data_IF_804540525734
#
_entry.id   IF_804540525734
#
_cell.length_a   1.000
_cell.length_b   1.000
_cell.length_c   1.000
_cell.angle_alpha   90.00
_cell.angle_beta   90.00
_cell.angle_gamma   90.00
#
_symmetry.space_group_name_H-M   'P 1'
#
loop_
_entity.id
_entity.type
_entity.pdbx_description
1 polymer ?
#
# COMPACT_ATOMS: atom_id res chain seq x y z
N UNK A 1 -45.12 26.59 6.54
CA UNK A 1 -43.39 26.43 7.12
C UNK A 1 -43.28 25.62 8.23
N UNK A 2 -42.41 24.13 7.98
CA UNK A 2 -42.41 23.49 9.03
C UNK A 2 -40.89 23.67 9.15
N UNK A 3 -40.87 23.99 10.88
CA UNK A 3 -39.31 24.57 12.06
C UNK A 3 -38.91 23.30 11.71
N UNK A 4 -37.96 22.88 11.08
CA UNK A 4 -36.78 21.51 11.77
C UNK A 4 -35.87 22.45 12.34
N UNK A 5 -36.04 21.42 14.00
CA UNK A 5 -35.43 21.56 14.80
C UNK A 5 -33.50 20.87 14.62
N UNK A 6 -32.89 21.89 14.84
CA UNK A 6 -31.65 21.47 14.76
C UNK A 6 -31.60 19.91 15.36
N UNK A 7 -31.00 18.58 14.99
CA UNK A 7 -30.77 17.68 15.77
C UNK A 7 -29.33 17.93 16.62
N UNK A 8 -29.08 17.35 17.41
CA UNK A 8 -28.09 17.79 18.44
C UNK A 8 -27.36 16.49 18.05
N UNK A 9 -25.78 16.90 18.12
CA UNK A 9 -24.64 15.48 18.10
C UNK A 9 -24.73 14.76 16.78
N UNK A 10 -24.37 14.93 15.66
CA UNK A 10 -23.71 14.27 14.52
C UNK A 10 -22.61 14.85 14.64
N UNK A 11 -22.31 15.43 15.53
CA UNK A 11 -20.52 15.87 15.72
C UNK A 11 -19.82 14.85 16.50
N UNK A 12 -20.40 14.83 17.66
CA UNK A 12 -19.72 13.42 18.32
C UNK A 12 -19.43 12.36 17.50
N UNK A 13 -20.27 11.65 16.26
CA UNK A 13 -20.13 10.66 15.79
C UNK A 13 -18.84 10.73 15.04
N UNK A 14 -18.16 11.96 14.83
CA UNK A 14 -17.50 12.09 13.60
C UNK A 14 -16.29 11.92 14.17
N UNK A 15 -16.01 11.80 15.23
CA UNK A 15 -14.50 11.32 15.51
C UNK A 15 -13.91 10.48 15.22
N UNK A 16 -14.45 9.42 14.90
CA UNK A 16 -14.10 7.40 14.57
C UNK A 16 -13.58 7.35 13.25
N UNK A 17 -14.24 8.42 11.94
CA UNK A 17 -13.69 7.89 10.50
C UNK A 17 -12.98 9.08 10.11
N UNK A 18 -11.97 9.50 9.66
CA UNK A 18 -11.81 10.81 8.93
C UNK A 18 -10.44 10.64 7.88
N UNK A 19 -9.34 9.59 7.96
CA UNK A 19 -8.71 9.27 6.78
C UNK A 19 -9.58 9.47 5.96
N UNK A 20 -9.66 10.02 5.32
CA UNK A 20 -10.08 10.65 3.67
C UNK A 20 -9.40 9.92 2.58
N UNK A 21 -9.97 8.98 1.80
CA UNK A 21 -8.94 8.44 0.55
C UNK A 21 -7.80 9.37 0.44
N UNK A 22 -7.88 10.62 0.36
CA UNK A 22 -7.07 11.72 -0.25
C UNK A 22 -5.40 11.29 1.05
N UNK A 23 -5.76 11.57 2.10
CA UNK A 23 -5.03 11.22 3.36
C UNK A 23 -4.36 9.54 3.07
N UNK A 24 -5.12 8.64 2.81
CA UNK A 24 -4.58 7.23 2.79
C UNK A 24 -3.48 7.17 1.40
N UNK A 25 -4.33 7.68 0.43
CA UNK A 25 -2.85 7.75 -0.76
C UNK A 25 -1.85 8.61 -1.06
N UNK A 26 -1.64 9.58 0.37
CA UNK A 26 -0.29 10.21 0.60
C UNK A 26 0.28 9.26 1.40
N UNK A 27 -0.32 8.97 1.99
CA UNK A 27 0.60 7.81 2.96
C UNK A 27 0.91 6.23 2.34
N UNK A 28 0.36 6.34 1.11
CA UNK A 28 0.72 4.97 0.51
C UNK A 28 1.80 5.53 -0.53
N UNK A 29 2.00 6.99 -0.75
CA UNK A 29 2.73 7.38 -1.75
C UNK A 29 4.67 7.57 -1.02
N UNK A 30 4.00 8.05 0.38
CA UNK A 30 4.95 8.04 1.45
C UNK A 30 5.74 6.96 1.58
N UNK A 31 5.25 5.75 1.85
CA UNK A 31 5.65 4.10 2.12
C UNK A 31 6.30 3.66 1.09
N UNK A 32 5.93 4.03 0.19
CA UNK A 32 6.75 3.70 -1.49
C UNK A 32 8.00 4.26 -1.66
N UNK A 33 7.81 6.02 -1.50
CA UNK A 33 8.81 6.37 -1.56
C UNK A 33 10.26 5.85 -0.63
N UNK A 34 9.49 5.71 0.71
CA UNK A 34 11.00 4.44 1.49
C UNK A 34 11.58 3.36 1.40
N UNK A 35 9.94 2.34 0.71
CA UNK A 35 10.50 1.35 0.21
C UNK A 35 11.66 0.95 -0.92
N UNK A 36 11.40 2.07 -2.01
CA UNK A 36 12.05 2.00 -3.13
C UNK A 36 13.65 3.00 -2.81
N UNK A 37 13.34 3.55 -1.82
CA UNK A 37 15.19 3.92 -0.89
C UNK A 37 15.41 2.67 -0.28
N UNK A 38 14.89 2.01 0.57
CA UNK A 38 15.75 0.71 0.70
C UNK A 38 15.86 -0.15 -0.61
N UNK A 39 15.59 -0.53 -1.88
CA UNK A 39 15.29 -1.32 -2.97
C UNK A 39 16.72 -0.84 -3.68
N UNK A 40 16.99 0.54 -3.65
CA UNK A 40 18.32 1.47 -4.19
C UNK A 40 19.27 1.18 -3.20
N UNK A 41 19.31 1.12 -2.15
CA UNK A 41 20.29 1.05 -1.63
C UNK A 41 20.66 -0.37 -0.79
N UNK A 42 20.06 -1.16 -0.60
CA UNK A 42 20.19 -2.07 0.29
C UNK A 42 19.81 -3.32 -0.80
N UNK A 43 18.78 -3.00 -1.93
CA UNK A 43 18.84 -4.26 -2.81
C UNK A 43 17.39 -5.02 -2.26
N UNK A 44 16.71 -4.62 -1.17
CA UNK A 44 15.71 -4.93 -0.62
C UNK A 44 14.27 -5.08 -0.90
N UNK A 45 13.20 -6.31 -1.33
CA UNK A 45 11.94 -6.53 -2.46
C UNK A 45 12.54 -6.59 -3.56
N UNK A 46 13.92 -6.64 -3.88
CA UNK A 46 14.74 -7.19 -5.40
C UNK A 46 14.34 -9.04 -4.69
N UNK A 47 13.42 -9.60 -6.28
CA UNK A 47 14.05 -11.19 -5.66
C UNK A 47 14.54 -11.69 -6.75
N UNK A 48 15.83 -12.40 -6.89
CA UNK A 48 16.50 -13.13 -8.14
C UNK A 48 15.93 -14.10 -8.21
N UNK A 49 15.11 -14.66 -7.69
CA UNK A 49 14.55 -15.85 -6.97
C UNK A 49 13.13 -16.53 -7.04
N UNK A 50 12.68 -17.16 -8.32
CA UNK A 50 11.40 -17.10 -8.49
C UNK A 50 10.71 -17.76 -7.31
N UNK A 51 11.20 -18.80 -6.50
CA UNK A 51 10.20 -19.68 -5.79
C UNK A 51 10.42 -18.49 -3.91
N UNK A 52 11.38 -17.80 -3.97
CA UNK A 52 11.42 -16.57 -3.05
C UNK A 52 10.33 -15.76 -3.26
N UNK A 53 9.96 -15.02 -4.68
CA UNK A 53 8.90 -14.43 -5.18
C UNK A 53 7.79 -14.60 -4.94
N UNK A 54 7.87 -16.21 -5.40
CA UNK A 54 6.26 -16.35 -4.97
C UNK A 54 5.85 -17.41 -3.35
N UNK A 55 6.72 -17.06 -2.55
CA UNK A 55 7.04 -17.10 -1.16
C UNK A 55 5.99 -16.14 -0.50
N UNK A 56 6.90 -14.88 -0.96
CA UNK A 56 6.14 -13.49 -0.75
C UNK A 56 5.40 -13.37 -1.01
N UNK A 57 4.85 -13.50 -2.33
CA UNK A 57 3.21 -13.01 -2.73
C UNK A 57 2.23 -13.80 -1.84
N UNK A 58 2.65 -15.04 -1.94
CA UNK A 58 1.58 -16.09 -1.22
C UNK A 58 1.59 -15.49 0.31
N UNK A 59 2.10 -14.80 1.30
CA UNK A 59 2.61 -14.58 2.06
C UNK A 59 1.68 -13.11 2.15
N UNK A 60 1.41 -12.23 1.31
CA UNK A 60 1.37 -10.91 0.84
C UNK A 60 -0.39 -11.03 0.47
N UNK A 61 -0.32 -12.48 -0.40
CA UNK A 61 -2.03 -12.71 -0.60
C UNK A 61 -2.69 -13.04 0.11
N UNK A 62 -2.23 -14.11 1.36
CA UNK A 62 -2.77 -14.04 2.85
C UNK A 62 -3.11 -13.01 3.30
N UNK A 63 -1.93 -12.30 4.14
CA UNK A 63 -2.17 -10.80 4.65
C UNK A 63 -3.29 -9.87 3.74
N UNK A 64 -3.42 -10.02 2.52
CA UNK A 64 -4.96 -9.37 1.75
C UNK A 64 -6.24 -9.76 2.06
N UNK A 65 -6.08 -11.02 2.36
CA UNK A 65 -7.34 -11.53 2.44
C UNK A 65 -8.06 -11.21 3.99
N UNK A 66 -7.14 -11.70 4.85
CA UNK A 66 -7.20 -11.10 6.23
C UNK A 66 -8.04 -9.95 6.78
N UNK A 67 -6.98 -8.62 5.77
CA UNK A 67 -7.58 -7.54 5.85
C UNK A 67 -8.24 -7.19 5.19
N UNK A 68 -9.66 -7.85 4.38
CA UNK A 68 -10.79 -7.85 3.35
C UNK A 68 -10.46 -6.78 2.06
N UNK A 69 -9.08 -7.18 1.39
CA UNK A 69 -8.61 -5.74 0.75
C UNK A 69 -8.65 -7.13 -0.37
N UNK A 70 -8.85 -6.81 -1.97
CA UNK A 70 -8.66 -7.80 -2.56
C UNK A 70 -7.65 -8.30 -3.43
N UNK A 71 -7.76 -9.53 -3.02
CA UNK A 71 -6.47 -10.56 -2.97
C UNK A 71 -5.49 -10.17 -4.72
N UNK A 72 -6.63 -9.97 -5.56
CA UNK A 72 -6.10 -10.38 -7.54
C UNK A 72 -5.74 -8.42 -7.30
N UNK A 73 -6.12 -7.90 -6.69
CA UNK A 73 -5.65 -6.31 -6.65
C UNK A 73 -4.37 -6.15 -5.93
N UNK A 74 -4.07 -7.10 -4.94
CA UNK A 74 -2.69 -7.08 -3.87
C UNK A 74 -2.02 -7.51 -4.68
N UNK A 75 -2.01 -9.06 -5.44
CA UNK A 75 -1.59 -9.74 -6.54
C UNK A 75 -0.70 -9.06 -7.52
N UNK A 76 -1.45 -8.34 -8.10
CA UNK A 76 -0.90 -7.74 -9.50
C UNK A 76 -0.14 -6.61 -9.32
N UNK A 77 -0.39 -6.04 -8.21
CA UNK A 77 0.17 -4.60 -7.64
C UNK A 77 1.52 -4.74 -7.01
N UNK A 78 1.73 -6.22 -6.49
CA UNK A 78 3.12 -6.41 -5.60
C UNK A 78 3.93 -7.09 -6.71
N UNK A 79 3.51 -7.73 -7.83
CA UNK A 79 4.40 -8.11 -9.13
C UNK A 79 4.45 -7.06 -9.67
N UNK A 80 4.15 -5.67 -10.19
CA UNK A 80 4.83 -4.59 -10.61
C UNK A 80 5.52 -3.52 -9.88
N UNK A 81 5.05 -3.60 -8.45
CA UNK A 81 5.77 -2.88 -7.43
C UNK A 81 7.56 -4.01 -7.03
N UNK A 82 7.35 -4.88 -7.39
CA UNK A 82 8.48 -5.81 -7.49
C UNK A 82 9.47 -5.57 -8.63
N UNK A 83 8.93 -5.70 -9.66
CA UNK A 83 9.74 -5.53 -10.70
C UNK A 83 10.08 -4.65 -11.09
N UNK A 84 9.53 -3.06 -10.64
CA UNK A 84 10.17 -1.70 -10.76
C UNK A 84 11.13 -1.46 -9.49
N UNK A 85 10.95 -2.68 -8.22
CA UNK A 85 12.18 -2.31 -7.33
C UNK A 85 13.52 -2.95 -8.30
N UNK A 86 13.58 -3.94 -8.83
CA UNK A 86 14.43 -4.75 -9.24
C UNK A 86 15.24 -3.55 -10.69
N UNK A 87 14.48 -3.13 -11.30
CA UNK A 87 14.72 -1.95 -12.46
C UNK A 87 15.37 -0.99 -11.74
N UNK A 88 15.21 -0.40 -10.74
CA UNK A 88 15.42 1.15 -9.86
C UNK A 88 16.83 0.20 -9.25
N UNK A 89 16.78 -0.74 -8.69
CA UNK A 89 18.39 -1.15 -8.19
C UNK A 89 19.37 -1.30 -9.18
N UNK A 90 18.83 -2.09 -9.83
CA UNK A 90 19.88 -2.31 -11.26
C UNK A 90 20.32 -1.25 -11.99
N UNK A 91 19.53 0.20 -11.83
CA UNK A 91 20.13 1.11 -12.72
C UNK A 91 20.91 2.05 -11.15
N UNK A 92 20.28 2.09 -10.22
CA UNK A 92 21.34 2.14 -9.22
C UNK A 92 22.81 1.94 -9.20
N UNK A 93 22.98 0.90 -9.26
CA UNK A 93 24.26 -0.06 -9.25
C UNK A 93 24.81 0.16 -11.18
N UNK A 94 24.54 0.74 -12.04
CA UNK A 94 25.19 1.03 -13.32
C UNK A 94 25.57 2.98 -13.38
N UNK A 95 25.25 3.32 -12.15
CA UNK A 95 26.00 4.81 -12.34
C UNK A 95 27.04 4.53 -11.11
#
# INVERSE_FOLDING_TARGET
MLYRSPNPDSSALADISAATVDMIDQQILLLLSRRFALARTAGDGVWDDEDERRAALAAIRRRAFELGVPVSLVADFWDRLSDASGAMHRQAKSR
#
